data_IF_024620245510
#
_entry.id   IF_024620245510
#
_cell.length_a   1.000
_cell.length_b   1.000
_cell.length_c   1.000
_cell.angle_alpha   90.00
_cell.angle_beta   90.00
_cell.angle_gamma   90.00
#
_symmetry.space_group_name_H-M   'P 1'
#
loop_
_entity.id
_entity.type
_entity.pdbx_description
1 polymer ?
#
# COMPACT_ATOMS: atom_id res chain seq x y z
N UNK A 1 -18.46 -1.26 -14.34
CA UNK A 1 -19.78 -0.79 -12.84
C UNK A 1 -21.44 -0.37 -12.99
N UNK A 2 -21.34 -1.41 -14.35
CA UNK A 2 -22.79 -1.24 -14.52
C UNK A 2 -23.39 -2.46 -14.18
N UNK A 3 -24.63 -1.81 -13.02
CA UNK A 3 -25.65 -3.12 -12.21
C UNK A 3 -25.46 -2.77 -10.89
N UNK A 4 -24.49 -1.93 -10.57
CA UNK A 4 -24.47 -1.47 -8.79
C UNK A 4 -25.26 -0.38 -8.59
N UNK A 5 -26.19 -0.37 -7.95
CA UNK A 5 -27.44 0.92 -7.18
C UNK A 5 -26.26 1.74 -6.04
N UNK A 6 -25.18 2.24 -6.84
CA UNK A 6 -24.76 2.85 -5.55
C UNK A 6 -25.28 3.45 -4.51
N UNK A 7 -26.74 4.06 -5.22
CA UNK A 7 -27.65 4.89 -4.18
C UNK A 7 -28.41 3.83 -3.13
N UNK A 8 -28.43 3.18 -3.43
CA UNK A 8 -28.68 1.94 -2.68
C UNK A 8 -28.17 1.40 -1.14
N UNK A 9 -26.75 0.94 -1.91
CA UNK A 9 -25.74 1.52 -0.75
C UNK A 9 -25.49 2.45 0.32
N UNK A 10 -25.60 3.47 -0.59
CA UNK A 10 -25.60 5.01 0.48
C UNK A 10 -26.88 5.14 1.24
N UNK A 11 -27.98 4.73 1.29
CA UNK A 11 -28.89 4.79 2.39
C UNK A 11 -28.89 3.21 3.35
N UNK A 12 -28.00 2.59 2.90
CA UNK A 12 -28.38 1.26 4.11
C UNK A 12 -26.66 1.26 4.88
N UNK A 13 -26.17 1.78 4.27
CA UNK A 13 -24.23 1.96 5.28
C UNK A 13 -24.36 3.77 5.52
N UNK A 14 -23.42 3.81 6.59
CA UNK A 14 -23.10 5.19 7.50
C UNK A 14 -21.71 5.28 6.16
N UNK A 15 -22.14 6.39 5.85
CA UNK A 15 -20.86 6.97 4.53
C UNK A 15 -19.89 8.33 5.48
N UNK A 16 -18.97 8.20 5.87
CA UNK A 16 -17.94 9.58 6.40
C UNK A 16 -17.18 9.67 5.11
N UNK A 17 -17.08 10.54 4.93
CA UNK A 17 -16.26 11.56 4.21
C UNK A 17 -14.99 12.08 5.10
N UNK A 18 -13.61 11.74 4.50
CA UNK A 18 -12.49 12.08 5.16
C UNK A 18 -12.36 13.67 5.11
N UNK A 19 -12.72 14.39 4.19
CA UNK A 19 -12.80 15.90 4.47
C UNK A 19 -13.43 16.53 5.51
N UNK A 20 -14.95 15.79 6.03
CA UNK A 20 -15.22 15.73 7.29
C UNK A 20 -15.06 15.68 8.03
N UNK A 21 -14.08 14.79 8.64
CA UNK A 21 -13.04 14.19 9.67
C UNK A 21 -12.12 15.08 10.15
N UNK A 22 -11.29 15.38 9.15
CA UNK A 22 -10.42 16.92 9.07
C UNK A 22 -11.24 18.28 10.01
N UNK A 23 -12.27 18.24 9.23
CA UNK A 23 -13.28 20.02 10.12
C UNK A 23 -13.38 19.28 11.29
N UNK A 24 -13.55 18.29 11.83
CA UNK A 24 -14.12 17.42 12.85
C UNK A 24 -12.74 17.25 13.82
N UNK A 25 -11.24 17.83 13.37
CA UNK A 25 -10.49 17.60 14.28
C UNK A 25 -10.30 19.17 14.68
N UNK A 26 -10.41 19.49 16.33
CA UNK A 26 -10.22 20.95 16.83
C UNK A 26 -8.49 21.04 16.52
N UNK A 27 -8.05 21.84 16.26
CA UNK A 27 -6.76 22.89 16.47
C UNK A 27 -5.91 21.94 17.35
N UNK A 28 -6.53 22.33 18.54
CA UNK A 28 -6.18 22.01 20.08
C UNK A 28 -5.44 20.76 20.56
N UNK A 29 -6.52 19.58 20.04
CA UNK A 29 -6.56 18.07 19.47
C UNK A 29 -5.18 18.14 18.51
N UNK A 30 -5.46 18.07 17.55
CA UNK A 30 -4.18 18.66 16.68
C UNK A 30 -2.71 18.90 17.63
N UNK A 31 -2.79 19.42 18.25
CA UNK A 31 -1.44 19.89 19.00
C UNK A 31 -1.47 19.35 20.05
N UNK A 32 -2.07 18.78 20.65
CA UNK A 32 -1.97 17.76 22.06
C UNK A 32 -1.51 16.75 21.46
N UNK A 33 -2.14 16.25 20.22
CA UNK A 33 -1.61 15.05 19.59
C UNK A 33 -0.53 15.26 19.08
N UNK A 34 0.27 16.16 18.76
CA UNK A 34 1.30 16.33 17.86
C UNK A 34 2.27 15.85 19.03
N UNK A 35 1.97 17.20 20.45
CA UNK A 35 3.09 16.83 21.27
C UNK A 35 3.48 15.76 22.21
N UNK A 36 2.18 15.02 21.87
CA UNK A 36 1.75 13.42 22.89
C UNK A 36 3.47 12.43 21.43
N UNK A 37 2.92 12.53 20.34
CA UNK A 37 4.05 11.85 19.50
C UNK A 37 5.14 12.29 19.47
N UNK A 38 5.41 13.71 20.37
CA UNK A 38 6.83 14.36 19.66
C UNK A 38 8.07 13.82 21.37
N UNK A 39 6.93 13.98 22.30
CA UNK A 39 7.61 14.13 23.86
C UNK A 39 7.36 12.86 24.73
N UNK A 40 5.81 11.64 24.01
CA UNK A 40 5.72 10.45 24.65
C UNK A 40 6.45 9.70 24.14
N UNK A 41 7.22 8.90 25.33
CA UNK A 41 7.94 7.61 24.41
C UNK A 41 7.23 7.11 23.88
N UNK A 42 7.81 6.18 22.24
CA UNK A 42 7.15 5.16 22.03
C UNK A 42 6.24 4.03 22.75
N UNK A 43 6.92 3.66 23.43
CA UNK A 43 6.45 2.30 24.46
C UNK A 43 4.75 2.93 25.13
N UNK A 44 5.18 3.79 25.70
CA UNK A 44 4.17 4.57 25.95
C UNK A 44 2.30 5.03 24.98
N UNK A 45 2.73 5.27 24.04
CA UNK A 45 2.05 5.56 23.18
C UNK A 45 1.65 4.37 22.26
N UNK A 46 2.11 3.02 22.43
CA UNK A 46 1.93 1.66 21.51
C UNK A 46 0.86 1.36 23.06
N UNK A 47 0.92 1.51 24.17
CA UNK A 47 0.23 1.14 25.51
C UNK A 47 -1.23 1.93 25.34
N UNK A 48 -1.37 3.25 25.12
CA UNK A 48 -2.33 4.36 24.79
C UNK A 48 -3.52 3.90 23.57
N UNK A 49 -2.45 3.53 22.52
CA UNK A 49 -2.96 3.76 21.23
C UNK A 49 -3.56 2.69 20.57
N UNK A 50 -2.42 1.54 21.21
CA UNK A 50 -2.52 0.33 19.98
C UNK A 50 -3.89 -0.52 20.81
N UNK A 51 -4.67 -1.16 19.83
CA UNK A 51 -5.27 -2.41 20.18
C UNK A 51 -4.49 -3.66 20.53
N UNK A 52 -4.62 -4.31 21.93
CA UNK A 52 -4.03 -5.76 21.75
C UNK A 52 -4.37 -6.22 20.14
N UNK A 53 -4.21 -6.83 19.22
CA UNK A 53 -4.31 -7.67 18.50
C UNK A 53 -3.54 -8.73 18.16
N UNK A 54 -4.09 -10.41 17.70
CA UNK A 54 -3.48 -11.76 17.88
C UNK A 54 -2.71 -11.20 15.95
N UNK A 55 -1.81 -12.19 16.19
CA UNK A 55 -1.22 -11.91 14.62
C UNK A 55 -2.46 -13.00 14.05
N UNK A 56 -3.14 -13.98 14.54
CA UNK A 56 -4.56 -14.87 13.97
C UNK A 56 -5.63 -13.52 13.62
N UNK A 57 -5.84 -12.45 13.83
CA UNK A 57 -6.70 -12.04 13.83
C UNK A 57 -6.69 -11.40 12.39
N UNK A 58 -8.03 -11.27 11.72
CA UNK A 58 -7.96 -11.17 10.81
C UNK A 58 -7.73 -9.62 10.30
N UNK A 59 -6.46 -9.71 9.30
CA UNK A 59 -5.83 -8.18 9.07
C UNK A 59 -6.63 -7.32 8.11
N UNK A 60 -7.01 -8.15 6.80
CA UNK A 60 -7.24 -7.52 5.58
C UNK A 60 -8.29 -8.43 4.79
N UNK A 61 -9.18 -8.49 4.37
CA UNK A 61 -10.29 -9.11 3.39
C UNK A 61 -10.23 -8.45 2.36
N UNK A 62 -9.96 -9.61 0.96
CA UNK A 62 -9.50 -9.17 -0.69
C UNK A 62 -10.61 -9.39 -1.02
N UNK A 63 -11.59 -8.98 -1.63
CA UNK A 63 -12.10 -10.12 -3.05
C UNK A 63 -11.60 -10.81 -4.14
N UNK A 64 -11.33 -11.92 -4.38
CA UNK A 64 -11.64 -12.23 -5.71
C UNK A 64 -12.42 -12.53 -6.84
N UNK A 65 -12.39 -12.29 -7.61
CA UNK A 65 -13.23 -12.70 -9.04
C UNK A 65 -13.87 -14.04 -8.88
N UNK A 66 -13.49 -15.07 -8.28
CA UNK A 66 -13.80 -16.16 -7.93
C UNK A 66 -14.07 -16.63 -9.11
N UNK A 67 -13.85 -18.16 -9.21
CA UNK A 67 -13.67 -18.86 -10.41
C UNK A 67 -15.18 -19.64 -10.99
N UNK A 68 -16.25 -18.87 -10.65
CA UNK A 68 -17.66 -19.31 -10.55
C UNK A 68 -18.69 -17.64 -10.45
N UNK A 69 -17.73 -16.98 -11.13
CA UNK A 69 -18.22 -15.52 -11.31
C UNK A 69 -19.01 -14.82 -9.78
N UNK A 70 -18.48 -15.28 -8.65
CA UNK A 70 -19.18 -14.75 -7.77
C UNK A 70 -17.98 -14.48 -6.96
N UNK A 71 -17.95 -13.42 -6.65
CA UNK A 71 -16.83 -12.38 -6.01
C UNK A 71 -16.27 -13.03 -4.51
N UNK A 72 -15.29 -14.35 -4.23
CA UNK A 72 -15.34 -14.35 -2.55
C UNK A 72 -13.91 -13.59 -2.11
N UNK A 73 -14.44 -13.02 -0.53
CA UNK A 73 -14.09 -12.84 0.22
C UNK A 73 -12.70 -13.64 1.19
N UNK A 74 -11.36 -13.02 0.60
CA UNK A 74 -10.32 -14.20 1.59
C UNK A 74 -10.39 -12.97 2.21
N UNK A 75 -10.00 -13.56 4.14
CA UNK A 75 -9.34 -13.15 4.69
C UNK A 75 -7.95 -13.56 5.27
N UNK A 76 -7.30 -12.60 5.11
CA UNK A 76 -5.89 -12.50 5.70
C UNK A 76 -5.62 -12.03 6.88
N UNK A 77 -4.73 -13.01 7.76
CA UNK A 77 -4.45 -12.49 8.79
C UNK A 77 -3.16 -12.06 8.91
N UNK A 78 -2.84 -11.47 10.11
CA UNK A 78 -1.42 -10.75 10.05
C UNK A 78 -0.21 -11.70 10.37
N UNK A 79 -0.61 -13.00 10.31
CA UNK A 79 0.84 -13.91 10.18
C UNK A 79 0.44 -14.36 8.75
N UNK A 80 -0.19 -14.70 7.98
CA UNK A 80 -0.48 -14.39 6.67
C UNK A 80 0.26 -13.70 5.86
N UNK A 81 0.20 -12.38 6.02
CA UNK A 81 0.57 -11.30 5.61
C UNK A 81 2.18 -10.91 6.46
N UNK A 82 2.85 -11.42 6.81
CA UNK A 82 3.65 -11.32 7.41
C UNK A 82 4.91 -12.13 6.84
N UNK A 83 4.35 -13.34 7.07
CA UNK A 83 4.93 -14.90 6.79
C UNK A 83 5.11 -14.80 5.11
N UNK A 84 3.75 -14.18 4.11
CA UNK A 84 4.12 -13.54 3.17
C UNK A 84 5.59 -12.61 2.54
N UNK A 85 5.29 -11.84 3.38
CA UNK A 85 6.37 -10.08 3.75
C UNK A 85 7.58 -11.43 3.46
N UNK A 86 7.86 -12.29 4.28
CA UNK A 86 9.37 -12.57 4.98
C UNK A 86 9.68 -12.95 3.47
N UNK A 87 9.40 -14.01 2.92
CA UNK A 87 9.24 -15.19 1.99
C UNK A 87 9.67 -14.42 0.86
N UNK A 88 9.47 -13.08 0.53
CA UNK A 88 9.61 -12.35 -0.70
C UNK A 88 10.73 -10.94 -0.57
N UNK A 89 10.81 -11.05 1.32
CA UNK A 89 12.48 -9.89 1.52
C UNK A 89 13.13 -11.30 1.29
N UNK A 90 13.52 -12.11 1.57
CA UNK A 90 14.35 -13.01 1.38
C UNK A 90 14.97 -13.69 0.10
N UNK A 91 13.60 -13.73 -0.76
CA UNK A 91 14.17 -14.00 -2.41
C UNK A 91 14.58 -12.91 -2.81
N UNK A 92 13.73 -11.47 -2.65
CA UNK A 92 14.87 -10.77 -3.00
C UNK A 92 15.87 -9.89 -2.57
N UNK A 93 16.41 -10.22 -1.55
CA UNK A 93 17.50 -10.39 -0.35
C UNK A 93 17.05 -8.83 -0.11
N UNK A 94 15.89 -8.35 0.05
CA UNK A 94 15.33 -6.96 0.61
C UNK A 94 16.30 -6.14 1.47
N UNK A 95 16.54 -4.83 1.81
CA UNK A 95 17.22 -4.51 3.06
C UNK A 95 16.78 -2.96 3.29
N UNK A 96 16.87 -2.69 4.24
CA UNK A 96 16.36 -1.17 5.04
C UNK A 96 17.28 0.18 3.83
N UNK A 97 18.28 -0.16 2.97
CA UNK A 97 18.82 0.70 2.23
C UNK A 97 18.00 0.80 0.98
N UNK A 98 17.23 -0.13 0.42
CA UNK A 98 16.45 -0.39 -0.63
C UNK A 98 15.15 0.64 -1.10
N UNK A 99 14.88 1.47 -2.39
CA UNK A 99 13.63 2.35 -2.66
C UNK A 99 12.90 1.58 -3.21
N UNK A 100 11.72 0.92 -2.99
CA UNK A 100 10.60 0.69 -3.38
C UNK A 100 9.82 1.47 -4.44
N UNK A 101 9.39 1.30 -5.78
CA UNK A 101 8.96 2.30 -6.52
C UNK A 101 7.38 0.75 -6.18
N UNK A 102 6.12 1.51 -5.40
CA UNK A 102 5.02 0.98 -5.21
C UNK A 102 4.02 1.75 -6.22
N UNK A 103 3.95 0.88 -7.47
CA UNK A 103 2.92 1.25 -8.88
C UNK A 103 1.85 -0.01 -8.46
N UNK A 104 1.74 -0.94 -7.83
CA UNK A 104 0.64 -1.72 -8.06
C UNK A 104 -0.63 -1.63 -7.13
N UNK A 105 -1.57 -1.57 -7.98
CA UNK A 105 -3.41 -1.48 -7.08
C UNK A 105 -2.86 -2.13 -5.91
N UNK A 106 -3.56 -1.50 -4.92
CA UNK A 106 -3.55 -1.59 -3.33
C UNK A 106 -4.70 -2.92 -2.73
N UNK A 107 -5.63 -2.57 -3.54
CA UNK A 107 -7.00 -3.58 -3.59
C UNK A 107 -6.76 -5.37 -4.14
N UNK A 108 -5.30 -5.39 -4.84
CA UNK A 108 -4.87 -6.63 -5.01
C UNK A 108 -3.99 -7.15 -4.25
N UNK A 109 -3.94 -8.70 -3.88
CA UNK A 109 -3.49 -9.24 -2.87
C UNK A 109 -1.48 -8.72 -3.36
N UNK A 110 -1.20 -8.84 -4.32
CA UNK A 110 0.33 -8.48 -5.02
C UNK A 110 0.53 -6.85 -4.42
N UNK A 111 -0.25 -6.09 -4.90
CA UNK A 111 -0.29 -5.07 -4.76
C UNK A 111 -0.22 -4.65 -3.38
N UNK A 112 -1.04 -5.00 -2.40
CA UNK A 112 -0.86 -5.02 -1.25
C UNK A 112 -0.23 -5.22 0.38
N UNK A 113 0.48 -6.44 -0.42
CA UNK A 113 1.81 -7.25 0.59
C UNK A 113 3.01 -6.98 0.03
N UNK A 114 3.22 -6.66 -1.20
CA UNK A 114 4.67 -6.53 -1.99
C UNK A 114 4.70 -4.30 -1.67
N UNK A 115 4.01 -3.81 -1.69
CA UNK A 115 3.88 -2.36 -2.12
C UNK A 115 3.67 -1.79 -1.33
N UNK A 116 2.86 -2.66 0.15
CA UNK A 116 2.35 -1.70 1.29
C UNK A 116 3.00 -2.35 2.66
N UNK A 117 2.91 -3.67 2.89
CA UNK A 117 3.36 -4.42 4.07
C UNK A 117 4.64 -4.75 4.27
N UNK A 118 5.25 -5.22 3.27
CA UNK A 118 6.50 -5.32 2.92
C UNK A 118 7.78 -4.07 3.01
N UNK A 119 7.57 -3.04 2.67
CA UNK A 119 7.83 -2.00 2.89
C UNK A 119 8.16 -1.66 4.10
N UNK A 120 7.09 -1.47 4.82
CA UNK A 120 6.62 -1.09 6.12
C UNK A 120 7.52 -2.42 6.87
N UNK A 121 7.63 -3.41 7.09
CA UNK A 121 8.44 -4.52 8.17
C UNK A 121 9.41 -4.49 7.84
N UNK A 122 10.23 -4.17 6.71
CA UNK A 122 11.53 -4.64 6.50
C UNK A 122 12.18 -2.87 6.81
N UNK A 123 11.28 -1.59 6.70
CA UNK A 123 11.88 -0.73 6.63
C UNK A 123 12.44 0.38 5.80
N UNK A 124 12.32 -0.16 4.61
CA UNK A 124 12.07 0.42 2.92
C UNK A 124 11.60 1.15 2.52
N UNK A 125 11.89 2.42 2.05
CA UNK A 125 11.74 3.42 1.45
C UNK A 125 10.47 3.21 0.33
N UNK A 126 9.36 3.41 0.35
CA UNK A 126 8.39 3.24 -1.13
C UNK A 126 8.07 4.86 -1.35
N UNK A 127 8.15 4.58 -2.88
CA UNK A 127 8.32 5.69 -3.58
C UNK A 127 6.29 4.89 -3.86
N UNK A 128 5.50 5.98 -4.40
CA UNK A 128 4.00 5.83 -4.47
C UNK A 128 3.71 6.98 -6.16
N UNK A 129 3.47 5.85 -6.72
CA UNK A 129 1.90 6.45 -8.10
C UNK A 129 1.13 5.64 -8.46
N UNK A 130 0.10 6.06 -8.31
CA UNK A 130 -1.63 5.35 -8.53
C UNK A 130 -1.61 5.11 -9.55
N UNK A 131 -1.32 5.49 -10.86
CA UNK A 131 -1.16 4.68 -12.18
C UNK A 131 0.20 4.19 -12.68
N UNK A 132 -0.30 2.86 -12.55
CA UNK A 132 0.85 1.78 -13.24
C UNK A 132 0.91 1.83 -14.34
N UNK A 133 -0.17 2.56 -15.17
CA UNK A 133 -0.12 2.20 -16.86
C UNK A 133 0.88 3.77 -17.31
N UNK A 134 1.01 4.98 -16.40
CA UNK A 134 2.01 6.14 -16.71
C UNK A 134 3.63 5.81 -16.59
N UNK A 135 4.06 4.49 -17.50
CA UNK A 135 5.16 4.04 -17.85
C UNK A 135 6.17 5.52 -17.69
N UNK A 136 6.04 6.94 -17.89
CA UNK A 136 6.81 8.04 -17.96
C UNK A 136 6.82 8.66 -16.73
N UNK A 137 6.10 8.62 -16.01
CA UNK A 137 6.20 9.23 -14.58
C UNK A 137 6.91 8.18 -13.55
N UNK A 138 6.34 6.90 -14.14
CA UNK A 138 7.34 5.54 -13.13
C UNK A 138 8.84 5.82 -13.87
N UNK A 139 9.34 5.84 -15.28
CA UNK A 139 10.65 5.99 -14.85
C UNK A 139 10.82 6.79 -14.68
N UNK A 140 10.26 8.53 -14.19
CA UNK A 140 11.19 9.63 -13.81
C UNK A 140 11.40 9.79 -12.61
N UNK A 141 10.21 8.38 -11.93
CA UNK A 141 10.28 8.32 -10.38
C UNK A 141 11.24 7.58 -9.94
N UNK A 142 11.64 6.65 -10.40
CA UNK A 142 12.80 5.86 -10.82
C UNK A 142 14.50 5.90 -10.79
N UNK A 143 14.28 7.20 -11.43
CA UNK A 143 15.58 8.05 -12.16
C UNK A 143 15.82 8.87 -10.48
N UNK A 144 14.47 9.59 -10.28
CA UNK A 144 15.02 10.96 -9.39
C UNK A 144 15.31 10.11 -7.85
N UNK A 145 14.10 9.21 -7.73
CA UNK A 145 14.64 8.53 -6.49
C UNK A 145 15.67 7.46 -6.07
N UNK A 146 15.79 7.43 -7.52
CA UNK A 146 17.17 5.76 -7.51
C UNK A 146 16.26 4.61 -7.14
N UNK A 147 15.38 4.41 -7.25
CA UNK A 147 14.57 2.84 -6.74
C UNK A 147 15.44 2.05 -7.48
N UNK A 148 15.32 0.93 -6.10
CA UNK A 148 15.93 -0.60 -6.41
C UNK A 148 15.40 -1.61 -7.09
N UNK A 149 14.20 -1.37 -6.66
CA UNK A 149 12.93 -2.24 -6.38
C UNK A 149 11.81 -1.98 -7.04
N UNK A 150 11.77 -2.64 -8.00
CA UNK A 150 10.37 -2.20 -8.89
C UNK A 150 9.46 -3.66 -9.22
N UNK A 151 8.11 -3.87 -8.78
CA UNK A 151 7.34 -4.61 -8.83
C UNK A 151 6.40 -4.69 -10.10
N UNK A 152 5.91 -5.47 -10.88
CA UNK A 152 5.16 -5.56 -11.56
C UNK A 152 4.48 -6.96 -12.44
N UNK A 153 3.88 -6.51 -12.91
CA UNK A 153 3.46 -7.66 -14.07
C UNK A 153 4.08 -7.27 -15.25
N UNK A 154 4.16 -8.28 -16.17
CA UNK A 154 4.72 -8.59 -17.75
C UNK A 154 4.36 -7.62 -18.64
N UNK A 155 2.54 -7.61 -18.31
CA UNK A 155 1.69 -6.13 -19.03
C UNK A 155 2.22 -5.18 -19.10
N UNK A 156 2.51 -4.78 -17.93
CA UNK A 156 3.30 -3.38 -17.12
C UNK A 156 4.71 -2.94 -18.25
N UNK A 157 5.54 -3.72 -17.57
CA UNK A 157 6.76 -3.41 -18.15
C UNK A 157 7.10 -3.78 -19.36
N UNK A 158 6.14 -4.44 -20.33
CA UNK A 158 5.90 -4.14 -21.31
C UNK A 158 5.44 -2.87 -22.52
N UNK A 159 4.88 -2.16 -21.51
CA UNK A 159 3.92 -1.03 -21.84
C UNK A 159 5.11 0.11 -21.84
N UNK A 160 6.24 0.02 -20.79
CA UNK A 160 7.25 0.79 -20.48
C UNK A 160 8.13 0.68 -21.59
N UNK A 161 8.61 -0.65 -21.75
CA UNK A 161 9.79 -0.75 -22.70
C UNK A 161 8.91 -0.01 -24.30
N UNK A 162 8.07 -0.54 -24.64
CA UNK A 162 6.98 0.46 -25.50
C UNK A 162 6.96 1.74 -25.70
N UNK A 163 7.05 2.93 -24.56
CA UNK A 163 7.35 3.90 -24.76
C UNK A 163 8.56 4.41 -25.07
N UNK A 164 8.22 4.89 -26.17
CA UNK A 164 9.91 5.92 -26.75
C UNK A 164 9.99 7.22 -26.42
N UNK A 165 9.51 7.84 -25.19
CA UNK A 165 9.76 8.71 -24.76
C UNK A 165 10.81 8.36 -23.44
N UNK A 166 10.88 7.12 -22.87
CA UNK A 166 11.13 6.57 -21.81
C UNK A 166 12.94 6.04 -22.71
N UNK A 167 13.86 6.42 -21.65
CA UNK A 167 15.17 5.86 -21.89
C UNK A 167 15.51 5.02 -20.98
N UNK A 168 16.16 4.06 -21.34
CA UNK A 168 16.48 2.73 -20.78
C UNK A 168 17.41 3.36 -19.20
N UNK A 169 18.20 4.17 -19.41
CA UNK A 169 19.03 4.44 -18.64
C UNK A 169 18.27 5.33 -17.12
N UNK A 170 17.12 5.53 -17.73
CA UNK A 170 15.97 5.94 -16.00
C UNK A 170 15.70 4.87 -15.37
N UNK A 171 16.34 3.62 -15.44
CA UNK A 171 15.97 2.53 -14.57
C UNK A 171 17.14 2.10 -14.11
N UNK A 172 18.02 2.69 -14.38
CA UNK A 172 19.74 2.51 -14.17
C UNK A 172 19.99 1.85 -12.69
N UNK A 173 19.55 2.35 -11.96
CA UNK A 173 18.89 2.25 -10.51
C UNK A 173 18.53 -0.13 -9.74
N UNK A 174 17.77 -0.27 -10.87
CA UNK A 174 16.74 -1.13 -10.23
C UNK A 174 17.33 -2.50 -10.98
#
# INVERSE_FOLDING_TARGET
LKGINIKEIFESTQVIYLEDLKIKISKTRGFLTYLSVRFVPSFLLKIIHLTKTSKNDTAVILFSSGSEGVPKGVELSGDNILGNAQQIANIINANSNDIMLGTLPLFHAFGIVVTTYLPLIEGIKCVAHPDPTDGLAIAKLVSSYKATIMTGTSTFFRLYTKNTKIHPLMFESL
#
